data_IF_801870044540
#
_entry.id   IF_801870044540
#
_cell.length_a   1.000
_cell.length_b   1.000
_cell.length_c   1.000
_cell.angle_alpha   90.00
_cell.angle_beta   90.00
_cell.angle_gamma   90.00
#
_symmetry.space_group_name_H-M   'P 1'
#
loop_
_entity.id
_entity.type
_entity.pdbx_description
1 polymer ?
#
# COMPACT_ATOMS: atom_id res chain seq x y z
N UNK A 1 12.39 -4.39 19.65
CA UNK A 1 11.99 -5.73 18.88
C UNK A 1 13.06 -5.31 17.89
N UNK A 2 14.31 -6.24 17.72
CA UNK A 2 15.43 -6.34 16.70
C UNK A 2 14.44 -6.83 15.82
N UNK A 3 14.41 -6.61 14.70
CA UNK A 3 14.28 -7.04 12.89
C UNK A 3 15.38 -8.84 13.06
N UNK A 4 14.03 -9.54 13.03
CA UNK A 4 14.43 -11.10 12.52
C UNK A 4 15.98 -10.69 11.03
N UNK A 5 16.60 -11.93 10.66
CA UNK A 5 17.66 -11.83 9.50
C UNK A 5 16.36 -11.68 8.36
N UNK A 6 16.22 -10.61 7.78
CA UNK A 6 15.45 -10.64 6.45
C UNK A 6 15.48 -11.71 5.18
N UNK A 7 14.65 -12.00 4.74
CA UNK A 7 15.04 -12.82 4.06
C UNK A 7 15.13 -11.92 2.24
N UNK A 8 16.34 -12.64 1.99
CA UNK A 8 16.53 -11.62 0.65
C UNK A 8 15.93 -10.98 -0.46
N UNK A 9 15.70 -9.74 -0.75
CA UNK A 9 14.73 -8.85 -1.88
C UNK A 9 15.59 -9.26 -2.86
N UNK A 10 14.20 -9.29 -3.44
CA UNK A 10 14.21 -9.58 -5.02
C UNK A 10 15.17 -8.28 -5.78
N UNK A 11 16.39 -8.18 -6.16
CA UNK A 11 16.77 -6.96 -6.86
C UNK A 11 16.46 -6.69 -8.30
N UNK A 12 16.02 -7.76 -8.95
CA UNK A 12 15.55 -7.19 -10.67
C UNK A 12 13.83 -7.36 -10.82
N UNK A 13 13.50 -6.45 -9.75
CA UNK A 13 11.63 -6.12 -9.77
C UNK A 13 11.92 -4.84 -11.01
N UNK A 14 11.15 -4.72 -11.73
CA UNK A 14 10.39 -4.20 -12.87
C UNK A 14 9.27 -3.36 -12.18
N UNK A 15 8.21 -4.04 -12.27
CA UNK A 15 6.79 -3.23 -11.72
C UNK A 15 6.54 -4.36 -10.39
N UNK A 16 5.91 -2.99 -9.83
CA UNK A 16 5.32 -3.32 -8.32
C UNK A 16 4.03 -2.45 -8.21
N UNK A 17 2.83 -3.04 -7.62
CA UNK A 17 1.14 -2.79 -7.53
C UNK A 17 1.41 -2.35 -5.91
N UNK A 18 1.07 -1.33 -5.82
CA UNK A 18 0.14 -1.22 -4.30
C UNK A 18 -0.95 -1.17 -4.08
N UNK A 19 -1.75 -1.85 -3.69
CA UNK A 19 -3.06 -2.29 -3.17
C UNK A 19 -3.25 -1.55 -1.77
N UNK A 20 -4.32 -0.14 -1.64
CA UNK A 20 -4.54 -0.36 -0.57
C UNK A 20 -6.01 0.00 -0.22
N UNK A 21 -6.34 0.36 0.79
CA UNK A 21 -7.71 0.17 1.10
C UNK A 21 -8.32 1.42 0.79
N UNK A 22 -7.89 2.87 1.12
CA UNK A 22 -7.90 3.88 1.20
C UNK A 22 -7.15 4.80 0.43
N UNK A 23 -7.63 6.26 -0.18
CA UNK A 23 -7.05 6.83 -0.24
C UNK A 23 -6.36 7.76 1.12
N UNK A 24 -3.99 7.85 0.67
CA UNK A 24 -3.76 8.21 2.09
C UNK A 24 -2.98 6.66 2.31
N UNK A 25 -3.37 5.94 2.67
CA UNK A 25 -2.78 4.77 3.06
C UNK A 25 -1.28 3.93 3.03
N UNK A 26 -1.40 4.01 1.43
CA UNK A 26 -0.04 4.28 0.61
C UNK A 26 0.64 5.35 1.31
N UNK A 27 0.29 6.43 1.63
CA UNK A 27 1.60 7.36 1.66
C UNK A 27 1.97 7.68 2.86
N UNK A 28 1.19 7.19 4.72
CA UNK A 28 1.28 7.07 5.38
C UNK A 28 2.69 5.94 5.69
N UNK A 29 2.13 4.86 5.38
CA UNK A 29 2.78 3.22 5.37
C UNK A 29 4.03 3.75 3.97
N UNK A 30 4.22 4.05 3.36
CA UNK A 30 5.70 3.23 2.23
C UNK A 30 5.93 4.52 1.20
N UNK A 31 5.57 5.70 0.94
CA UNK A 31 5.66 6.69 0.03
C UNK A 31 7.17 6.64 0.02
N UNK A 32 7.94 6.56 1.18
CA UNK A 32 9.47 6.57 0.75
C UNK A 32 10.20 5.18 0.20
N UNK A 33 9.53 4.28 0.47
CA UNK A 33 10.13 2.78 -0.20
C UNK A 33 9.70 3.65 -1.68
N UNK A 34 8.57 3.65 -1.70
CA UNK A 34 7.96 3.15 -3.35
C UNK A 34 8.93 4.58 -3.97
N UNK A 35 9.01 5.60 -3.29
CA UNK A 35 10.05 6.83 -4.26
C UNK A 35 11.65 6.36 -4.58
N UNK A 36 11.35 5.64 -3.52
CA UNK A 36 13.09 4.99 -4.01
C UNK A 36 13.15 3.57 -5.08
N UNK A 37 12.06 3.23 -5.48
CA UNK A 37 11.66 2.05 -6.23
C UNK A 37 11.59 2.67 -7.78
N UNK A 38 10.87 4.31 -7.55
CA UNK A 38 10.91 4.75 -8.83
C UNK A 38 12.19 5.52 -9.52
N UNK A 39 12.86 5.82 -8.59
CA UNK A 39 14.30 6.87 -8.35
C UNK A 39 15.12 5.30 -9.27
N UNK A 40 14.84 4.01 -8.95
CA UNK A 40 15.99 3.16 -8.81
C UNK A 40 15.07 2.71 -10.99
N UNK A 41 14.08 2.94 -11.35
CA UNK A 41 13.34 2.79 -12.67
C UNK A 41 12.20 1.90 -12.27
N UNK A 42 11.82 1.27 -11.40
CA UNK A 42 10.44 0.22 -11.21
C UNK A 42 9.11 1.23 -11.67
N UNK A 43 8.78 0.66 -12.59
CA UNK A 43 7.45 0.96 -12.68
C UNK A 43 6.58 0.80 -11.54
N UNK A 44 5.64 1.55 -11.08
CA UNK A 44 4.86 1.43 -9.92
C UNK A 44 3.42 2.21 -10.23
N UNK A 45 2.30 0.99 -9.73
CA UNK A 45 1.30 1.69 -9.77
C UNK A 45 0.20 1.30 -8.44
N UNK A 46 -0.97 2.28 -8.44
CA UNK A 46 -1.74 1.91 -7.34
C UNK A 46 -3.12 1.62 -7.58
N UNK A 47 -3.28 0.49 -7.04
CA UNK A 47 -4.61 0.05 -6.92
C UNK A 47 -5.34 0.53 -5.17
N UNK A 48 -6.23 1.48 -5.71
CA UNK A 48 -7.35 2.28 -3.82
C UNK A 48 -8.65 1.50 -4.26
N UNK A 49 -8.49 0.45 -3.24
CA UNK A 49 -10.19 0.21 -3.03
C UNK A 49 -11.30 0.56 -2.83
N UNK A 50 -11.44 1.52 -2.54
CA UNK A 50 -12.27 2.65 -1.84
C UNK A 50 -11.81 4.41 -2.18
N UNK A 51 -12.87 4.85 -2.31
CA UNK A 51 -12.26 6.24 -2.35
C UNK A 51 -12.96 7.16 -0.95
N UNK A 52 -12.70 6.68 0.11
CA UNK A 52 -12.39 6.83 1.42
C UNK A 52 -13.72 8.07 1.89
N UNK A 53 -14.84 7.29 1.22
CA UNK A 53 -16.09 7.89 1.53
C UNK A 53 -16.53 8.34 2.62
N UNK A 54 -16.13 7.53 3.96
CA UNK A 54 -16.40 7.83 5.40
C UNK A 54 -15.37 8.60 6.15
N UNK A 55 -14.35 8.93 5.47
CA UNK A 55 -13.74 9.33 6.27
C UNK A 55 -13.55 11.41 6.19
N UNK A 56 -13.20 12.09 7.02
CA UNK A 56 -13.10 13.46 7.18
C UNK A 56 -13.43 14.02 8.20
N UNK A 57 -12.67 15.22 8.25
CA UNK A 57 -12.64 15.95 10.00
C UNK A 57 -12.70 17.57 9.62
N UNK A 58 -13.60 17.88 8.43
CA UNK A 58 -14.27 19.23 8.28
C UNK A 58 -15.34 19.39 7.72
N UNK A 59 -16.40 20.18 7.76
CA UNK A 59 -17.84 20.73 7.19
C UNK A 59 -17.47 19.84 5.94
N UNK A 60 -17.24 19.07 4.86
CA UNK A 60 -17.00 18.88 3.61
C UNK A 60 -18.45 17.88 3.40
N UNK A 61 -18.64 18.46 2.13
CA UNK A 61 -20.15 17.54 1.72
C UNK A 61 -19.31 16.34 1.91
N UNK A 62 -19.90 15.47 2.07
CA UNK A 62 -19.80 14.12 2.39
C UNK A 62 -19.90 13.07 0.52
N UNK A 63 -21.13 13.89 -0.16
CA UNK A 63 -20.52 13.20 -1.53
C UNK A 63 -20.04 14.23 -2.84
N UNK A 64 -19.11 14.97 -1.98
CA UNK A 64 -18.06 15.42 -2.57
C UNK A 64 -16.46 14.65 -1.96
N UNK A 65 -16.30 13.84 -0.72
CA UNK A 65 -15.54 13.75 -0.18
C UNK A 65 -14.46 12.41 -1.02
N UNK A 66 -15.23 11.51 -1.60
CA UNK A 66 -14.78 10.96 -3.01
C UNK A 66 -13.64 11.47 -4.01
N UNK A 67 -14.40 12.26 -4.59
CA UNK A 67 -13.60 13.13 -5.59
C UNK A 67 -12.75 14.13 -4.68
N UNK A 68 -12.55 14.83 -3.93
CA UNK A 68 -11.65 15.63 -3.11
C UNK A 68 -10.57 14.13 -3.06
N UNK A 69 -10.87 13.24 -2.17
CA UNK A 69 -9.91 12.06 -1.73
C UNK A 69 -9.28 11.86 -3.01
N UNK A 70 -9.85 11.28 -3.71
CA UNK A 70 -8.84 10.60 -5.45
C UNK A 70 -8.27 11.95 -5.73
N UNK A 71 -8.46 13.35 -6.06
CA UNK A 71 -7.58 14.01 -6.59
C UNK A 71 -6.71 14.03 -5.59
N UNK A 72 -6.66 14.19 -4.45
CA UNK A 72 -5.33 14.45 -3.07
C UNK A 72 -4.57 13.16 -3.53
N UNK A 73 -4.85 11.84 -3.94
CA UNK A 73 -4.00 10.39 -3.76
C UNK A 73 -3.64 10.62 -5.34
N UNK A 74 -4.02 10.94 -6.42
CA UNK A 74 -3.65 11.60 -7.36
C UNK A 74 -2.36 12.93 -7.13
N UNK A 75 -2.48 13.23 -6.66
CA UNK A 75 -1.69 14.26 -6.53
C UNK A 75 0.03 14.27 -5.64
N UNK A 76 -0.49 12.93 -4.32
CA UNK A 76 0.55 12.33 -3.45
C UNK A 76 1.05 11.30 -4.62
N UNK A 77 0.69 10.51 -5.23
CA UNK A 77 1.39 9.48 -6.09
C UNK A 77 1.95 10.75 -6.86
N UNK A 78 1.72 11.23 -7.72
CA UNK A 78 2.65 11.95 -8.50
C UNK A 78 4.06 12.85 -7.77
N UNK A 79 3.99 13.06 -6.40
CA UNK A 79 4.50 13.26 -5.02
C UNK A 79 5.66 12.53 -5.34
N UNK A 80 5.48 11.03 -5.50
CA UNK A 80 6.25 9.96 -5.23
C UNK A 80 6.75 9.24 -6.85
N UNK A 81 6.28 10.16 -7.18
CA UNK A 81 6.85 9.65 -9.04
C UNK A 81 6.05 9.14 -9.87
N UNK A 82 4.86 8.09 -9.25
CA UNK A 82 3.84 7.21 -9.76
C UNK A 82 2.94 8.22 -10.71
N UNK A 83 2.78 7.52 -11.90
CA UNK A 83 1.80 8.41 -12.78
C UNK A 83 0.52 7.25 -13.03
N UNK A 84 0.44 6.39 -12.64
CA UNK A 84 -0.68 5.36 -12.67
C UNK A 84 -1.54 5.13 -11.01
N UNK A 85 -2.83 5.48 -11.19
CA UNK A 85 -3.71 5.55 -9.86
C UNK A 85 -4.98 4.97 -10.48
N UNK A 86 -5.26 3.74 -9.92
CA UNK A 86 -6.44 3.24 -10.30
C UNK A 86 -7.41 3.43 -9.04
N UNK A 87 -8.81 3.24 -9.28
CA UNK A 87 -9.38 3.14 -7.69
C UNK A 87 -10.70 1.53 -8.66
N UNK A 88 -10.90 0.90 -7.39
CA UNK A 88 -12.29 0.26 -7.83
C UNK A 88 -13.87 1.10 -7.91
N UNK A 89 -14.62 0.41 -8.21
CA UNK A 89 -15.93 0.72 -8.13
C UNK A 89 -16.91 -0.46 -7.47
N UNK A 90 -17.90 0.38 -6.57
CA UNK A 90 -18.66 -0.67 -5.80
C UNK A 90 -18.41 -0.93 -4.33
N UNK A 91 -17.32 -0.65 -3.94
CA UNK A 91 -16.69 -0.88 -2.71
C UNK A 91 -16.59 0.27 -1.53
N UNK A 92 -17.55 0.32 -0.62
CA UNK A 92 -18.02 1.46 -0.33
C UNK A 92 -16.74 1.48 1.31
N UNK A 93 -15.96 2.83 1.89
CA UNK A 93 -15.32 2.52 3.07
C UNK A 93 -16.04 2.33 3.90
N UNK A 94 -15.17 1.42 4.74
CA UNK A 94 -15.58 1.43 6.32
C UNK A 94 -16.28 -0.36 6.47
N UNK A 95 -16.39 -0.49 4.94
CA UNK A 95 -17.58 -1.78 4.80
C UNK A 95 -16.53 -2.96 4.37
N UNK A 96 -15.30 -2.79 4.03
CA UNK A 96 -14.72 -4.32 3.02
C UNK A 96 -14.70 -5.16 3.52
N UNK A 97 -14.66 -6.59 2.93
CA UNK A 97 -14.80 -7.70 3.26
C UNK A 97 -13.82 -8.67 2.19
N UNK A 98 -13.54 -9.43 2.28
CA UNK A 98 -12.63 -10.17 1.69
C UNK A 98 -13.04 -11.06 0.56
N UNK A 99 -14.13 -10.62 -0.25
CA UNK A 99 -15.13 -11.23 -0.86
C UNK A 99 -14.72 -11.56 -2.03
N UNK A 100 -15.71 -12.83 -3.06
CA UNK A 100 -15.05 -13.22 -4.32
C UNK A 100 -14.52 -12.41 -5.45
N UNK A 101 -15.63 -11.31 -5.25
CA UNK A 101 -15.52 -10.20 -6.20
C UNK A 101 -14.63 -9.16 -6.04
N UNK A 102 -14.33 -8.77 -4.63
CA UNK A 102 -12.76 -8.47 -4.24
C UNK A 102 -11.65 -8.76 -5.02
N UNK A 103 -11.18 -9.71 -4.93
CA UNK A 103 -10.13 -11.18 -4.79
C UNK A 103 -10.04 -11.14 -6.51
N UNK A 104 -11.54 -11.00 -7.09
CA UNK A 104 -11.56 -10.82 -8.48
C UNK A 104 -10.79 -9.70 -8.86
N UNK A 105 -11.38 -8.54 -8.72
CA UNK A 105 -10.97 -7.52 -9.83
C UNK A 105 -9.50 -6.94 -9.10
N UNK A 106 -9.02 -7.00 -7.86
CA UNK A 106 -7.56 -7.19 -7.32
C UNK A 106 -6.76 -8.73 -8.37
N UNK A 107 -7.29 -9.55 -8.61
CA UNK A 107 -6.61 -10.66 -9.23
C UNK A 107 -6.73 -9.87 -11.01
N UNK A 108 -7.75 -9.73 -11.63
CA UNK A 108 -7.60 -8.09 -12.47
C UNK A 108 -6.79 -7.66 -12.95
N UNK A 109 -6.75 -6.43 -11.83
CA UNK A 109 -5.58 -5.63 -12.01
C UNK A 109 -3.99 -6.20 -11.86
N UNK A 110 -3.48 -7.50 -11.28
CA UNK A 110 -2.58 -8.28 -11.32
C UNK A 110 -2.39 -8.22 -12.63
N UNK A 111 -2.97 -9.08 -13.01
CA UNK A 111 -3.32 -9.68 -14.58
C UNK A 111 -2.67 -8.66 -15.50
N UNK A 112 -3.52 -8.05 -15.35
CA UNK A 112 -3.49 -6.38 -16.02
C UNK A 112 -1.84 -5.81 -16.08
N UNK A 113 -1.27 -5.35 -15.29
CA UNK A 113 -0.27 -4.89 -14.94
C UNK A 113 0.48 -6.01 -14.89
N UNK A 114 1.02 -7.14 -14.24
CA UNK A 114 1.69 -7.80 -14.48
C UNK A 114 2.82 -7.35 -13.45
N UNK A 115 2.80 -7.08 -12.48
CA UNK A 115 3.96 -6.86 -11.19
C UNK A 115 4.71 -7.94 -10.74
N UNK A 116 5.90 -7.44 -10.54
CA UNK A 116 7.01 -8.37 -10.45
C UNK A 116 6.38 -8.82 -8.65
N UNK A 117 5.96 -7.46 -8.53
CA UNK A 117 6.23 -7.49 -6.62
C UNK A 117 4.78 -6.71 -6.39
N UNK A 118 4.24 -7.02 -5.15
CA UNK A 118 2.95 -6.26 -4.66
C UNK A 118 3.46 -6.08 -3.80
N UNK A 119 2.75 -4.66 -2.98
CA UNK A 119 2.79 -3.95 -1.59
C UNK A 119 1.24 -4.05 -1.62
N UNK A 120 0.80 -4.34 -0.18
CA UNK A 120 -0.17 -4.11 0.25
C UNK A 120 -0.03 -4.15 2.21
N UNK A 121 -1.78 -3.42 2.96
CA UNK A 121 -1.46 -3.73 4.13
C UNK A 121 -1.52 -5.22 4.76
N UNK A 122 -1.06 -5.39 5.77
CA UNK A 122 -0.91 -6.91 6.22
C UNK A 122 -2.24 -7.22 6.58
N UNK A 123 -2.39 -8.18 6.58
CA UNK A 123 -4.15 -9.05 6.96
C UNK A 123 -3.83 -9.34 8.14
N UNK A 124 -2.92 -9.28 8.99
CA UNK A 124 -2.77 -9.74 10.38
C UNK A 124 -3.10 -8.10 11.20
N UNK A 125 -3.59 -8.62 12.31
CA UNK A 125 -3.71 -7.42 13.35
C UNK A 125 -2.89 -7.55 14.53
N UNK A 126 -2.83 -5.93 14.63
CA UNK A 126 -1.67 -5.29 15.88
C UNK A 126 -2.58 -5.20 16.88
N UNK A 127 -2.69 -6.02 17.85
CA UNK A 127 -3.23 -5.59 19.17
C UNK A 127 -2.64 -4.76 20.18
N UNK A 128 -1.40 -4.15 19.91
CA UNK A 128 -0.73 -3.25 20.56
C UNK A 128 -0.86 -1.99 19.95
N UNK A 129 -1.45 -1.98 18.93
CA UNK A 129 -1.55 -0.54 18.05
C UNK A 129 -3.09 -0.92 16.81
N UNK A 130 -4.20 -0.34 17.48
CA UNK A 130 -5.80 -0.74 16.92
C UNK A 130 -5.69 0.55 15.54
N UNK A 131 -5.00 1.60 16.05
CA UNK A 131 -5.83 2.84 14.67
C UNK A 131 -4.64 2.70 13.63
N UNK A 132 -5.14 3.19 13.01
CA UNK A 132 -5.06 2.76 11.10
C UNK A 132 -4.11 1.29 10.80
N UNK A 133 -3.24 0.53 10.99
CA UNK A 133 -2.81 -1.08 10.55
C UNK A 133 -3.72 -1.84 11.07
N UNK A 134 -4.48 -2.12 11.69
CA UNK A 134 -5.74 -2.73 12.09
C UNK A 134 -6.69 -1.88 11.73
N UNK A 135 -7.05 -1.08 11.09
CA UNK A 135 -8.39 -1.26 10.66
C UNK A 135 -9.14 -2.08 9.90
N UNK A 136 -10.15 -2.25 10.21
CA UNK A 136 -10.92 -3.50 9.30
C UNK A 136 -10.78 -3.58 7.89
N UNK A 137 -11.20 -2.04 7.01
CA UNK A 137 -10.23 -2.31 5.71
C UNK A 137 -9.51 -3.02 5.27
N UNK A 138 -8.47 -2.30 5.90
CA UNK A 138 -7.27 -2.86 5.70
C UNK A 138 -6.63 -4.09 5.74
N UNK A 139 -7.08 -4.86 7.07
CA UNK A 139 -7.11 -6.24 6.81
C UNK A 139 -7.59 -6.82 6.04
N UNK A 140 -8.99 -6.38 5.38
CA UNK A 140 -9.86 -7.40 4.11
C UNK A 140 -8.76 -6.86 2.90
N UNK A 141 -8.50 -5.63 2.49
CA UNK A 141 -7.61 -5.62 1.63
C UNK A 141 -6.55 -6.59 1.28
N UNK A 142 -5.91 -6.46 3.04
CA UNK A 142 -4.28 -7.49 2.85
C UNK A 142 -4.75 -8.72 2.76
N UNK A 143 -5.91 -9.45 3.12
CA UNK A 143 -6.63 -10.90 3.03
C UNK A 143 -6.62 -10.66 1.50
N UNK A 144 -7.75 -10.03 0.97
CA UNK A 144 -8.32 -9.89 -0.48
C UNK A 144 -6.67 -10.50 -1.42
N UNK A 145 -5.99 -9.27 -0.97
CA UNK A 145 -4.78 -8.92 -2.42
C UNK A 145 -4.14 -10.39 -1.94
N UNK A 146 -3.89 -11.15 -0.67
CA UNK A 146 -3.15 -12.07 -0.56
C UNK A 146 -3.85 -13.36 -1.30
N UNK A 147 -4.94 -13.73 -1.10
CA UNK A 147 -5.35 -14.61 -1.98
C UNK A 147 -5.85 -14.32 -3.15
N UNK A 148 -5.70 -12.42 -3.65
CA UNK A 148 -5.51 -12.78 -5.18
C UNK A 148 -3.99 -12.76 -5.63
N UNK A 149 -3.26 -12.99 -5.24
CA UNK A 149 -1.79 -13.12 -5.40
C UNK A 149 -2.21 -14.67 -5.90
N UNK A 150 -2.13 -15.29 -4.86
CA UNK A 150 -2.39 -17.23 -4.84
C UNK A 150 -3.61 -17.66 -4.41
N UNK A 151 -4.41 -18.23 -4.79
CA UNK A 151 -4.21 -19.04 -6.22
C UNK A 151 -4.50 -18.00 -7.42
N UNK A 152 -5.26 -16.93 -6.95
CA UNK A 152 -6.34 -16.45 -8.23
C UNK A 152 -5.93 -16.03 -9.49
N UNK A 153 -4.68 -14.72 -9.24
CA UNK A 153 -4.13 -14.38 -10.40
C UNK A 153 -2.81 -15.38 -11.09
N UNK A 154 -2.68 -16.45 -10.57
CA UNK A 154 -1.91 -17.45 -11.46
C UNK A 154 -2.44 -18.64 -11.79
N UNK A 155 -3.42 -18.54 -11.36
CA UNK A 155 -4.55 -19.95 -11.58
C UNK A 155 -5.40 -19.74 -12.62
N UNK A 156 -5.02 -20.39 -13.79
CA UNK A 156 -5.88 -19.85 -14.79
C UNK A 156 -7.93 -20.45 -15.25
N UNK A 157 -8.01 -21.38 -14.34
CA UNK A 157 -9.50 -21.65 -13.81
C UNK A 157 -9.92 -20.71 -12.30
N UNK A 158 -8.59 -19.81 -11.97
CA UNK A 158 -10.07 -18.89 -10.73
C UNK A 158 -10.39 -17.72 -12.03
N UNK A 159 -11.51 -17.27 -11.83
CA UNK A 159 -12.10 -16.42 -12.56
C UNK A 159 -12.25 -16.33 -14.17
N UNK A 160 -12.89 -17.64 -14.45
CA UNK A 160 -12.17 -17.98 -16.55
C UNK A 160 -12.81 -16.63 -16.80
N UNK A 161 -13.91 -15.93 -16.43
CA UNK A 161 -14.42 -14.17 -17.46
C UNK A 161 -13.03 -13.43 -17.68
N UNK A 162 -11.65 -13.53 -16.71
CA UNK A 162 -10.79 -12.49 -16.68
C UNK A 162 -10.10 -13.50 -18.42
N UNK A 163 -9.76 -14.68 -18.22
CA UNK A 163 -9.19 -15.31 -19.04
C UNK A 163 -10.01 -14.74 -20.72
N UNK A 164 -11.15 -14.69 -19.95
CA UNK A 164 -12.44 -14.67 -21.62
C UNK A 164 -11.81 -13.00 -22.03
N UNK A 165 -11.61 -11.73 -20.92
CA UNK A 165 -10.94 -10.99 -21.52
C UNK A 165 -10.22 -10.83 -22.00
N UNK A 166 -9.14 -11.66 -21.84
CA UNK A 166 -7.43 -11.94 -22.51
C UNK A 166 -6.41 -11.45 -21.07
N UNK A 167 -6.78 -11.10 -20.14
CA UNK A 167 -6.18 -11.26 -19.13
C UNK A 167 -5.48 -12.52 -18.50
N UNK A 168 -4.41 -12.94 -18.81
CA UNK A 168 -4.03 -14.14 -18.77
C UNK A 168 -3.06 -14.41 -17.63
N UNK A 169 -3.13 -15.71 -16.72
CA UNK A 169 -2.47 -15.62 -15.64
C UNK A 169 -1.25 -15.40 -15.41
N UNK A 170 -0.89 -14.40 -14.08
CA UNK A 170 0.01 -14.00 -13.90
C UNK A 170 0.71 -14.40 -12.79
N UNK A 171 1.91 -14.64 -12.39
CA UNK A 171 2.46 -15.02 -11.09
C UNK A 171 3.48 -13.77 -10.29
N UNK A 172 2.88 -13.13 -9.31
CA UNK A 172 3.43 -12.11 -8.62
C UNK A 172 4.58 -13.07 -7.85
N UNK A 173 5.83 -12.37 -7.35
CA UNK A 173 7.26 -13.19 -6.84
C UNK A 173 7.01 -12.64 -5.70
N UNK A 174 7.10 -11.68 -5.75
CA UNK A 174 7.25 -10.69 -3.96
C UNK A 174 6.17 -10.37 -3.32
N UNK A 175 5.65 -10.55 -2.17
CA UNK A 175 4.18 -9.59 -1.76
C UNK A 175 5.45 -9.02 -0.43
N UNK A 176 5.27 -7.98 -0.17
CA UNK A 176 5.70 -6.69 0.74
C UNK A 176 4.08 -6.35 1.88
N UNK A 177 4.06 -6.89 3.08
CA UNK A 177 3.16 -6.62 3.67
C UNK A 177 3.52 -5.42 4.69
N UNK A 178 3.07 -4.11 4.81
CA UNK A 178 2.96 -3.07 5.40
C UNK A 178 2.02 -2.95 6.62
N UNK A 179 2.43 -2.34 7.53
CA UNK A 179 1.69 -2.19 9.20
C UNK A 179 1.33 -3.56 9.71
N UNK A 180 2.13 -4.95 9.53
CA UNK A 180 1.94 -6.13 10.37
C UNK A 180 2.75 -5.61 11.91
N UNK A 181 2.36 -7.14 12.09
CA UNK A 181 2.71 -7.03 13.82
C UNK A 181 4.18 -7.32 14.04
N UNK A 182 4.90 -7.79 12.86
CA UNK A 182 6.45 -8.69 13.09
C UNK A 182 7.15 -8.69 11.65
N UNK A 183 7.69 -7.07 11.45
CA UNK A 183 8.10 -6.82 10.13
C UNK A 183 9.52 -7.67 10.03
N UNK A 184 10.05 -7.56 9.26
CA UNK A 184 11.43 -8.30 9.02
C UNK A 184 12.32 -7.98 8.28
N UNK A 185 11.88 -6.64 7.15
CA UNK A 185 12.53 -5.23 6.64
C UNK A 185 12.12 -4.52 6.86
N UNK A 186 13.35 -3.92 6.69
CA UNK A 186 13.02 -2.36 7.04
C UNK A 186 14.16 -1.41 5.72
N UNK A 187 13.52 -0.44 5.32
CA UNK A 187 14.28 0.41 3.96
C UNK A 187 14.43 1.84 4.60
N UNK A 188 16.00 1.76 4.46
CA UNK A 188 16.47 3.86 5.16
C UNK A 188 15.70 4.46 3.76
N UNK A 189 14.61 5.31 4.26
CA UNK A 189 14.26 6.73 3.69
C UNK A 189 14.82 8.16 4.00
N UNK A 190 15.47 7.97 4.56
CA UNK A 190 16.39 9.49 5.32
C UNK A 190 15.98 10.23 3.99
N UNK A 191 16.86 9.84 2.94
CA UNK A 191 17.10 10.93 1.72
C UNK A 191 15.53 11.18 1.07
N UNK A 192 14.45 10.38 1.48
CA UNK A 192 13.11 10.80 0.55
C UNK A 192 12.19 11.08 1.88
N UNK A 193 12.21 10.91 2.92
CA UNK A 193 11.69 11.69 3.71
C UNK A 193 10.83 13.24 3.17
N UNK A 194 11.47 13.94 3.14
CA UNK A 194 10.50 14.95 2.49
C UNK A 194 9.52 14.98 1.88
N UNK A 195 9.43 13.78 0.14
CA UNK A 195 8.53 13.65 -0.72
C UNK A 195 7.81 12.84 0.25
N UNK A 196 8.11 12.03 0.90
CA UNK A 196 7.06 11.04 2.27
C UNK A 196 6.29 12.34 2.45
N UNK A 197 6.98 13.57 3.74
CA UNK A 197 6.08 14.29 4.27
C UNK A 197 5.02 14.85 3.01
N UNK A 198 5.76 15.91 1.74
CA UNK A 198 5.02 16.20 0.95
C UNK A 198 3.87 15.74 0.16
N UNK A 199 3.93 14.08 -0.01
CA UNK A 199 2.62 13.48 -0.23
C UNK A 199 1.24 13.11 0.45
N UNK A 200 1.87 13.13 1.75
CA UNK A 200 1.37 13.03 3.21
C UNK A 200 0.24 14.26 2.84
N UNK A 201 1.22 15.94 2.98
CA UNK A 201 0.65 16.72 2.86
C UNK A 201 -0.46 17.22 1.87
N UNK A 202 -0.40 16.04 0.51
CA UNK A 202 -1.17 16.21 0.08
C UNK A 202 -2.41 15.70 -0.16
N UNK A 203 -2.95 15.13 0.83
CA UNK A 203 -4.24 14.82 1.64
C UNK A 203 -4.87 15.64 2.06
N UNK A 204 -4.65 17.24 2.42
CA UNK A 204 -4.96 17.88 2.71
C UNK A 204 -6.32 17.77 4.04
N UNK A 205 -7.38 16.78 3.46
CA UNK A 205 -8.90 16.86 4.27
C UNK A 205 -8.51 15.68 4.95
N UNK A 206 -7.59 15.28 4.86
CA UNK A 206 -7.13 14.31 5.89
C UNK A 206 -6.02 14.46 6.99
N UNK A 207 -4.97 15.49 6.52
CA UNK A 207 -4.23 15.79 7.25
C UNK A 207 -3.54 17.41 7.30
N UNK A 208 -4.55 17.96 7.02
CA UNK A 208 -4.75 19.52 7.16
C UNK A 208 -4.61 19.73 8.86
N UNK A 209 -5.47 19.32 10.00
CA UNK A 209 -5.02 19.25 11.44
C UNK A 209 -3.97 18.60 12.50
N UNK A 210 -3.14 18.16 11.10
CA UNK A 210 -1.51 17.67 12.08
C UNK A 210 -0.66 18.45 11.06
N UNK A 211 0.09 17.90 12.09
CA UNK A 211 1.83 18.86 12.03
C UNK A 211 2.39 17.48 11.55
N UNK A 212 2.48 17.11 10.44
CA UNK A 212 2.41 15.84 9.32
C UNK A 212 4.10 15.76 10.13
N UNK A 213 4.89 16.66 9.99
CA UNK A 213 6.56 16.19 9.98
C UNK A 213 6.58 15.80 11.65
N UNK A 214 6.31 16.71 12.54
CA UNK A 214 6.45 16.25 13.70
C UNK A 214 5.67 14.70 14.60
N UNK A 215 4.55 14.41 13.69
CA UNK A 215 4.08 13.13 13.53
C UNK A 215 4.36 11.79 13.16
N UNK A 216 5.05 12.01 12.09
CA UNK A 216 5.63 10.84 11.75
C UNK A 216 7.16 10.95 11.62
N UNK A 217 7.98 11.60 12.23
CA UNK A 217 9.40 11.91 12.10
C UNK A 217 9.73 10.73 13.22
N UNK A 218 9.19 10.55 14.56
CA UNK A 218 9.96 9.96 15.55
C UNK A 218 9.63 8.28 15.22
N UNK A 219 7.89 8.00 14.37
CA UNK A 219 7.76 6.96 13.99
C UNK A 219 8.91 6.17 13.04
N UNK A 220 9.47 6.89 12.24
CA UNK A 220 10.07 6.47 11.23
C UNK A 220 11.48 6.34 12.24
N UNK A 221 12.00 6.91 12.80
CA UNK A 221 13.21 7.33 13.41
C UNK A 221 13.53 5.92 14.87
N UNK A 222 11.91 5.48 15.47
CA UNK A 222 12.20 4.61 15.99
C UNK A 222 12.08 3.61 15.04
N UNK A 223 11.49 3.19 14.05
CA UNK A 223 12.11 2.02 12.94
C UNK A 223 12.69 1.33 12.69
N UNK A 224 14.02 2.95 12.45
CA UNK A 224 14.68 2.81 12.19
C UNK A 224 16.20 2.54 13.33
N UNK A 225 15.74 2.70 14.31
CA UNK A 225 16.63 2.26 15.52
C UNK A 225 16.41 0.63 16.07
N UNK A 226 14.91 0.12 15.80
CA UNK A 226 14.18 -1.40 15.61
C UNK A 226 15.07 -1.87 14.93
N UNK A 227 15.64 -1.49 13.43
CA UNK A 227 16.37 -2.48 12.47
C UNK A 227 17.90 -2.45 12.67
N UNK A 228 18.31 -1.55 13.94
CA UNK A 228 20.15 -1.21 13.93
C UNK A 228 20.36 -0.42 12.73
N UNK A 229 19.69 0.44 12.02
CA UNK A 229 20.07 1.34 11.57
C UNK A 229 21.16 2.90 12.02
N UNK A 230 21.78 3.26 12.28
CA UNK A 230 22.44 4.34 12.90
C UNK A 230 21.47 5.60 13.03
N UNK A 231 22.23 6.65 14.42
CA UNK A 231 21.44 7.42 14.71
C UNK A 231 21.31 8.79 13.47
N UNK A 232 19.64 9.24 13.66
CA UNK A 232 19.35 10.31 12.68
C UNK A 232 18.88 9.58 11.33
N UNK A 233 18.52 8.20 11.76
CA UNK A 233 18.14 7.54 10.37
C UNK A 233 16.62 7.26 10.22
N UNK A 234 16.03 7.59 9.24
CA UNK A 234 14.64 6.96 9.48
C UNK A 234 14.07 5.61 7.99
N UNK A 235 13.28 5.17 8.66
CA UNK A 235 12.73 4.01 8.17
C UNK A 235 11.32 3.20 8.03
N UNK A 236 11.20 3.11 7.20
CA UNK A 236 9.80 2.26 6.56
C UNK A 236 10.01 0.42 7.02
N UNK A 237 8.68 0.52 7.17
CA UNK A 237 9.15 -1.48 7.96
C UNK A 237 7.91 -2.44 7.67
N UNK A 238 8.40 -3.64 6.76
CA UNK A 238 7.56 -4.67 5.98
C UNK A 238 7.69 -6.42 6.29
N UNK A 239 6.83 -6.85 6.38
CA UNK A 239 6.75 -8.29 6.11
C UNK A 239 7.30 -8.49 4.81
N UNK A 240 8.24 -9.38 4.42
CA UNK A 240 8.63 -9.44 3.10
C UNK A 240 7.94 -11.30 2.73
N UNK A 241 7.35 -11.58 1.94
CA UNK A 241 7.34 -12.80 1.04
C UNK A 241 7.52 -13.31 -0.05
N UNK A 242 8.66 -14.53 -0.21
CA UNK A 242 8.67 -15.08 -1.52
C UNK A 242 7.85 -15.54 -1.89
N UNK A 243 6.35 -15.96 -3.31
CA UNK A 243 5.16 -16.62 -3.41
C UNK A 243 6.06 -17.97 -4.26
N UNK A 244 7.35 -17.23 -4.99
CA UNK A 244 8.01 -18.68 -5.79
C UNK A 244 9.26 -19.05 -5.37
#
# INVERSE_FOLDING_TARGET
>A
VSFPASAPVLSDVRRALAVFAHPDDVDFGCTGTIAGWVDEGVEVAYLIITRGDAGGFDDTDRAEMPRLREAEQRAAAAVAGVRQVDFLDGYPDGTLTPTPALRRDIAAAIRRFRPDRVLTSSPLRRWDLLAGPSHPDHLAVGEATTCAIYPDARNPFAFPELLAQGLEPWVVREVWYAGGPAPDHAVDITDRYERKVAAMRAHHSQTGHLDVPAWIHDRLAEVAADAGLPPGRLAEAFTVLRTT
#
